data_IF_913620797882
#
_entry.id   IF_913620797882
#
_cell.length_a   1.000
_cell.length_b   1.000
_cell.length_c   1.000
_cell.angle_alpha   90.00
_cell.angle_beta   90.00
_cell.angle_gamma   90.00
#
_symmetry.space_group_name_H-M   'P 1'
#
loop_
_entity.id
_entity.type
_entity.pdbx_description
1 polymer ?
#
# COMPACT_ATOMS: atom_id res chain seq x y z
N UNK A 1 34.06 22.58 -4.50
CA UNK A 1 33.41 23.70 -5.46
C UNK A 1 31.71 23.24 -3.94
N UNK A 2 31.12 24.41 -3.80
CA UNK A 2 30.06 24.52 -2.81
C UNK A 2 29.33 24.03 -3.52
N UNK A 3 27.78 23.82 -3.02
CA UNK A 3 26.50 23.50 -3.54
C UNK A 3 25.73 24.54 -2.24
N UNK A 4 24.78 25.25 -3.50
CA UNK A 4 24.14 26.65 -2.69
C UNK A 4 22.24 25.80 -2.92
N UNK A 5 22.13 25.51 -2.11
CA UNK A 5 20.60 25.51 -1.82
C UNK A 5 19.86 26.69 -2.06
N UNK A 6 19.15 26.46 -3.35
CA UNK A 6 18.45 28.24 -2.73
C UNK A 6 16.89 27.90 -2.28
N UNK A 7 16.36 27.99 -1.22
CA UNK A 7 15.23 27.95 -0.58
C UNK A 7 14.41 29.26 -1.16
N UNK A 8 13.16 29.22 -2.01
CA UNK A 8 12.38 30.51 -2.21
C UNK A 8 11.00 29.68 -1.82
N UNK A 9 10.28 30.65 -0.47
CA UNK A 9 8.83 30.65 -0.04
C UNK A 9 8.33 31.68 -0.96
N UNK A 10 7.46 31.62 -1.24
CA UNK A 10 6.85 32.42 -1.42
C UNK A 10 4.99 32.10 -0.57
N UNK A 11 4.18 33.27 -0.19
CA UNK A 11 3.35 33.24 0.94
C UNK A 11 1.79 33.55 0.06
N UNK A 12 1.11 33.24 1.28
CA UNK A 12 -0.21 33.18 0.75
C UNK A 12 -1.21 34.42 1.00
N UNK A 13 -2.01 34.96 0.50
CA UNK A 13 -3.13 35.39 0.87
C UNK A 13 -5.00 34.75 1.04
N UNK A 14 -5.38 35.18 2.31
CA UNK A 14 -6.29 34.89 3.26
C UNK A 14 -7.79 35.33 2.08
N UNK A 15 -9.12 34.73 2.56
CA UNK A 15 -9.82 35.53 2.99
C UNK A 15 -11.65 34.97 2.42
N UNK A 16 -12.09 34.54 3.59
CA UNK A 16 -13.65 34.42 3.95
C UNK A 16 -14.30 34.47 2.48
N UNK A 17 -15.71 33.41 2.50
CA UNK A 17 -16.95 33.41 2.24
C UNK A 17 -18.36 32.98 3.07
N UNK A 18 -18.90 33.53 3.33
CA UNK A 18 -20.22 32.67 4.02
C UNK A 18 -21.09 32.21 3.22
N UNK A 19 -21.86 31.47 3.57
CA UNK A 19 -23.52 31.54 3.68
C UNK A 19 -23.60 30.13 3.93
N UNK A 20 -24.46 29.55 5.49
CA UNK A 20 -26.17 29.88 5.11
C UNK A 20 -27.05 28.63 4.30
N UNK A 21 -27.45 27.32 5.32
CA UNK A 21 -28.68 27.13 5.39
C UNK A 21 -29.09 26.73 4.08
N UNK A 22 -29.48 25.63 4.00
CA UNK A 22 -31.15 25.00 3.10
C UNK A 22 -31.24 23.81 4.06
N UNK A 23 -31.92 24.00 5.24
CA UNK A 23 -33.02 22.66 5.52
C UNK A 23 -34.27 22.36 4.80
N UNK A 24 -34.16 21.25 3.71
CA UNK A 24 -35.78 20.72 3.82
C UNK A 24 -36.05 19.32 4.03
N UNK A 25 -36.25 19.35 5.05
CA UNK A 25 -36.94 17.70 5.74
C UNK A 25 -38.32 17.35 4.75
N UNK A 26 -38.65 16.33 4.57
CA UNK A 26 -39.37 15.90 4.32
C UNK A 26 -39.96 14.09 3.31
N UNK A 27 -39.84 13.42 3.62
CA UNK A 27 -39.89 12.23 3.35
C UNK A 27 -40.05 10.97 4.42
N UNK A 28 -41.31 11.01 4.94
CA UNK A 28 -41.59 10.14 5.78
C UNK A 28 -42.25 8.68 5.60
N UNK A 29 -41.36 7.95 5.26
CA UNK A 29 -41.58 6.00 5.01
C UNK A 29 -42.50 5.82 5.84
N UNK A 30 -43.13 4.96 6.02
CA UNK A 30 -43.90 3.97 7.11
C UNK A 30 -43.41 3.14 7.53
N UNK A 31 -43.66 3.35 9.13
CA UNK A 31 -42.97 2.14 9.88
C UNK A 31 -43.45 1.26 9.80
N UNK A 32 -42.67 0.05 9.68
CA UNK A 32 -42.72 -1.16 9.64
C UNK A 32 -42.51 -1.68 10.63
N UNK A 33 -43.67 -1.81 11.81
CA UNK A 33 -42.82 -2.59 13.21
C UNK A 33 -42.96 -4.25 13.28
N UNK A 34 -41.83 -4.48 13.71
CA UNK A 34 -41.20 -6.07 13.69
C UNK A 34 -40.35 -6.35 12.96
N UNK A 35 -38.90 -5.61 13.50
CA UNK A 35 -37.86 -6.10 12.91
C UNK A 35 -36.96 -6.03 14.23
N UNK A 36 -37.07 -7.54 14.81
CA UNK A 36 -36.29 -8.01 16.02
C UNK A 36 -34.94 -6.81 16.17
N UNK A 37 -34.65 -6.66 17.57
CA UNK A 37 -33.46 -6.04 17.69
C UNK A 37 -32.02 -7.53 18.18
N UNK A 38 -31.85 -7.25 16.85
CA UNK A 38 -30.49 -7.70 16.57
C UNK A 38 -29.59 -7.31 17.83
N UNK A 39 -28.61 -8.51 18.87
CA UNK A 39 -27.60 -6.95 19.23
C UNK A 39 -26.49 -7.11 18.01
N UNK A 40 -26.20 -5.87 18.14
CA UNK A 40 -25.15 -4.91 17.19
C UNK A 40 -24.17 -5.72 17.55
N UNK A 41 -23.47 -7.11 17.62
CA UNK A 41 -22.27 -7.79 17.95
C UNK A 41 -21.39 -7.61 16.66
N UNK A 42 -21.64 -5.99 16.00
CA UNK A 42 -20.50 -5.99 15.20
C UNK A 42 -19.01 -5.96 16.14
N UNK A 43 -17.84 -6.61 16.00
CA UNK A 43 -16.67 -6.80 16.80
C UNK A 43 -16.13 -5.14 16.15
N UNK A 44 -15.81 -4.84 17.72
CA UNK A 44 -15.35 -3.65 18.03
C UNK A 44 -13.89 -3.91 17.24
N UNK A 45 -13.78 -3.72 16.35
CA UNK A 45 -12.13 -3.24 15.08
C UNK A 45 -11.93 -1.91 15.88
N UNK A 46 -11.30 -1.98 17.05
CA UNK A 46 -10.60 -1.01 17.70
C UNK A 46 -9.51 -0.48 17.41
N UNK A 47 -9.67 0.76 16.47
CA UNK A 47 -8.23 1.32 15.85
C UNK A 47 -6.89 0.54 16.35
N UNK A 48 -6.29 0.25 15.73
CA UNK A 48 -4.40 0.09 16.26
C UNK A 48 -3.74 1.02 16.53
N UNK A 49 -3.74 0.90 18.30
CA UNK A 49 -2.65 1.76 19.26
C UNK A 49 -1.45 2.66 18.25
N UNK A 50 -1.29 3.56 18.23
CA UNK A 50 0.32 4.27 17.77
C UNK A 50 1.56 3.06 17.98
N UNK A 51 1.32 2.86 19.28
CA UNK A 51 2.21 1.23 19.26
C UNK A 51 2.63 0.19 18.32
N UNK A 52 1.18 -0.22 18.24
CA UNK A 52 1.03 -1.64 17.35
C UNK A 52 1.14 -1.00 16.02
N UNK A 53 0.95 -0.09 15.26
CA UNK A 53 1.13 1.15 14.04
C UNK A 53 2.26 0.73 13.73
N UNK A 54 3.24 1.35 14.90
CA UNK A 54 4.75 1.41 15.08
C UNK A 54 5.34 0.28 14.49
N UNK A 55 5.03 -0.88 15.47
CA UNK A 55 5.23 -2.34 15.16
C UNK A 55 5.04 -3.01 14.03
N UNK A 56 3.95 -2.52 13.22
CA UNK A 56 3.00 -2.90 11.90
C UNK A 56 4.80 -2.41 10.87
N UNK A 57 4.57 -0.95 10.55
CA UNK A 57 5.80 -0.60 9.95
C UNK A 57 7.23 -1.28 9.99
N UNK A 58 7.91 -1.40 11.41
CA UNK A 58 9.19 -2.18 11.52
C UNK A 58 9.21 -2.89 11.00
N UNK A 59 8.05 -4.16 11.25
CA UNK A 59 8.15 -5.24 10.66
C UNK A 59 8.03 -5.40 8.91
N UNK A 60 6.72 -4.42 8.24
CA UNK A 60 6.84 -4.12 7.02
C UNK A 60 8.28 -3.49 5.89
N UNK A 61 9.01 -2.89 6.84
CA UNK A 61 10.08 -2.57 6.62
C UNK A 61 10.75 -3.39 6.09
N UNK A 62 11.47 -4.44 7.46
CA UNK A 62 12.14 -5.28 7.66
C UNK A 62 11.95 -6.29 6.17
N UNK A 63 10.74 -6.60 5.99
CA UNK A 63 10.17 -7.89 4.89
C UNK A 63 10.30 -6.98 3.66
N UNK A 64 10.07 -5.77 3.54
CA UNK A 64 10.62 -4.70 2.12
C UNK A 64 11.86 -5.26 1.51
N UNK A 65 12.78 -5.24 2.70
CA UNK A 65 14.20 -5.26 2.90
C UNK A 65 14.94 -6.57 2.20
N UNK A 66 14.11 -7.54 2.42
CA UNK A 66 14.15 -9.10 2.85
C UNK A 66 14.29 -9.29 1.10
N UNK A 67 12.81 -8.98 0.97
CA UNK A 67 12.32 -9.43 -0.39
C UNK A 67 13.18 -8.78 -1.41
N UNK A 68 13.23 -7.19 -1.12
CA UNK A 68 14.30 -6.30 -2.28
C UNK A 68 15.84 -7.35 -2.65
N UNK A 69 16.62 -7.90 -0.87
CA UNK A 69 18.16 -8.86 -0.98
C UNK A 69 17.52 -9.66 -1.93
N UNK A 70 16.42 -10.94 -1.86
CA UNK A 70 15.78 -11.72 -2.56
C UNK A 70 15.63 -11.45 -3.98
N UNK A 71 15.18 -10.58 -4.35
CA UNK A 71 14.37 -10.32 -6.03
C UNK A 71 15.64 -9.71 -6.52
N UNK A 72 17.04 -8.96 -6.26
CA UNK A 72 18.55 -8.63 -6.74
C UNK A 72 18.98 -10.15 -6.83
N UNK A 73 19.44 -11.09 -6.05
CA UNK A 73 20.05 -12.74 -5.75
C UNK A 73 19.10 -12.78 -7.46
N UNK A 74 17.77 -13.53 -7.05
CA UNK A 74 16.96 -14.04 -8.36
C UNK A 74 17.77 -13.07 -9.79
N UNK A 75 17.26 -12.18 -9.71
CA UNK A 75 17.51 -11.48 -10.95
C UNK A 75 19.44 -11.96 -11.26
N UNK A 76 19.90 -11.78 -10.36
CA UNK A 76 21.03 -11.74 -10.72
C UNK A 76 21.53 -13.41 -11.28
N UNK A 77 20.83 -14.49 -10.41
CA UNK A 77 20.79 -15.96 -10.97
C UNK A 77 20.28 -16.28 -12.22
N UNK A 78 18.85 -15.27 -12.84
CA UNK A 78 18.43 -15.49 -13.85
C UNK A 78 19.04 -14.70 -15.32
N UNK A 79 20.05 -13.60 -14.68
CA UNK A 79 20.86 -13.45 -15.94
C UNK A 79 21.63 -14.17 -16.32
N UNK A 80 22.60 -14.58 -15.11
CA UNK A 80 23.98 -15.94 -15.37
C UNK A 80 22.85 -17.27 -16.01
N UNK A 81 21.61 -17.63 -15.66
CA UNK A 81 21.49 -18.73 -16.97
C UNK A 81 21.18 -18.21 -18.34
N UNK A 82 20.28 -17.28 -18.40
CA UNK A 82 20.25 -16.84 -19.76
C UNK A 82 21.76 -16.59 -20.33
N UNK A 83 23.13 -16.58 -19.69
CA UNK A 83 24.17 -15.73 -20.59
C UNK A 83 25.14 -17.45 -20.71
N UNK A 84 24.31 -18.29 -19.80
CA UNK A 84 24.88 -19.56 -20.13
C UNK A 84 24.29 -20.91 -21.19
N UNK A 85 22.93 -20.33 -21.45
CA UNK A 85 21.91 -21.13 -22.16
C UNK A 85 22.05 -20.55 -23.39
N UNK A 86 21.89 -20.92 -25.02
CA UNK A 86 21.30 -20.81 -26.14
C UNK A 86 19.98 -20.67 -26.62
N UNK A 87 20.25 -20.04 -28.03
CA UNK A 87 18.60 -19.35 -28.31
C UNK A 87 18.08 -20.47 -28.41
N UNK A 88 17.86 -21.92 -28.40
CA UNK A 88 16.77 -22.96 -28.72
C UNK A 88 16.85 -23.85 -27.14
N UNK A 89 17.33 -22.90 -26.12
CA UNK A 89 16.53 -23.60 -24.61
C UNK A 89 16.04 -22.70 -24.22
N UNK A 90 14.54 -22.25 -24.32
CA UNK A 90 13.77 -21.72 -23.28
C UNK A 90 13.44 -22.85 -22.06
N UNK A 91 14.43 -22.44 -21.34
CA UNK A 91 14.70 -23.53 -19.67
C UNK A 91 13.41 -23.29 -19.11
N UNK A 92 12.71 -24.62 -18.78
CA UNK A 92 11.94 -24.15 -17.45
C UNK A 92 12.33 -23.39 -16.72
N UNK A 93 13.36 -23.27 -15.73
CA UNK A 93 13.73 -22.93 -14.60
C UNK A 93 14.10 -21.51 -14.91
N UNK A 94 14.80 -20.65 -16.25
CA UNK A 94 14.42 -19.35 -16.47
C UNK A 94 12.58 -18.72 -16.31
N UNK A 95 11.82 -19.46 -16.72
CA UNK A 95 10.52 -19.35 -16.59
C UNK A 95 9.71 -19.62 -15.07
N UNK A 96 10.38 -20.24 -14.55
CA UNK A 96 10.23 -20.44 -13.22
C UNK A 96 10.43 -19.37 -12.02
N UNK A 97 11.92 -19.17 -12.49
CA UNK A 97 12.77 -18.25 -11.81
C UNK A 97 12.16 -16.75 -12.34
N UNK A 98 11.43 -16.51 -13.53
CA UNK A 98 11.05 -14.96 -13.70
C UNK A 98 9.67 -15.22 -13.40
N UNK A 99 9.09 -15.53 -12.88
CA UNK A 99 7.65 -16.64 -11.87
C UNK A 99 7.47 -15.61 -10.71
N UNK A 100 9.02 -16.35 -9.83
CA UNK A 100 9.52 -15.84 -8.76
C UNK A 100 9.66 -14.72 -8.53
N UNK A 101 10.32 -13.72 -9.30
CA UNK A 101 10.62 -12.46 -9.45
C UNK A 101 9.49 -11.29 -9.37
N UNK A 102 8.01 -12.07 -10.41
CA UNK A 102 7.33 -11.36 -10.45
C UNK A 102 6.56 -11.51 -9.24
N UNK A 103 6.96 -12.80 -8.46
CA UNK A 103 5.76 -12.55 -6.83
C UNK A 103 6.46 -11.63 -5.99
N UNK A 104 8.06 -11.87 -5.97
CA UNK A 104 8.67 -11.05 -5.12
C UNK A 104 8.32 -9.30 -5.61
N UNK A 105 8.50 -8.92 -6.68
CA UNK A 105 7.78 -7.63 -6.91
C UNK A 105 6.96 -7.32 -6.42
N UNK A 106 5.79 -8.23 -6.81
CA UNK A 106 4.33 -8.02 -5.97
C UNK A 106 4.30 -7.72 -4.38
N UNK A 107 4.75 -8.85 -3.76
CA UNK A 107 5.13 -8.80 -2.28
C UNK A 107 6.02 -7.30 -1.97
N UNK A 108 6.69 -6.86 -2.67
CA UNK A 108 7.62 -5.67 -2.44
C UNK A 108 6.89 -4.60 -2.77
N UNK A 109 5.90 -4.04 -3.71
CA UNK A 109 4.83 -3.58 -3.72
C UNK A 109 3.70 -3.88 -2.73
N UNK A 110 3.15 -4.51 -2.00
CA UNK A 110 2.43 -4.60 -1.10
C UNK A 110 2.87 -4.44 -0.02
N UNK A 111 3.94 -4.43 0.16
CA UNK A 111 4.35 -4.18 2.35
C UNK A 111 4.92 -3.01 1.83
N UNK A 112 5.27 -2.33 0.92
CA UNK A 112 5.74 -0.55 0.70
C UNK A 112 4.44 0.16 0.61
N UNK A 113 3.41 -0.50 0.70
CA UNK A 113 1.85 0.24 0.93
C UNK A 113 2.27 0.63 2.94
N UNK A 114 2.11 -0.31 3.44
CA UNK A 114 2.32 0.05 4.81
C UNK A 114 1.16 -0.05 5.80
N UNK A 115 -0.03 -0.39 5.10
CA UNK A 115 -1.51 0.00 5.93
C UNK A 115 -2.14 -1.31 5.40
#
# INVERSE_FOLDING_TARGET
MALIFLLLEAASPAVAGQMLNQSQNQGALPQNPLQGRFPDNEPNLSKPSRKQRQALLDLNYKKLKKHADDLAELATSLQKEIANTNENVLSLEIVKKAEQAEKLAKQIKEEAKGY
#
